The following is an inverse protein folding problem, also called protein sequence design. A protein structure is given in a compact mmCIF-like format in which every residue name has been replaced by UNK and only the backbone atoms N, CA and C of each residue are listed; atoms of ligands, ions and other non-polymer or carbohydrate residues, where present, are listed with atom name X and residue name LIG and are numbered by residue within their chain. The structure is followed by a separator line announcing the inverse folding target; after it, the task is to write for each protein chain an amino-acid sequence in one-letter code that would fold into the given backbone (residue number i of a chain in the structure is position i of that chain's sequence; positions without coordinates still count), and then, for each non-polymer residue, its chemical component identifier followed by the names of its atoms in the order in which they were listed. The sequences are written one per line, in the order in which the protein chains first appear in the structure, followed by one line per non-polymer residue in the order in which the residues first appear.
data_IF_468890199148
#
_entry.id   IF_468890199148
#
_cell.length_a   1.000
_cell.length_b   1.000
_cell.length_c   1.000
_cell.angle_alpha   90.00
_cell.angle_beta   90.00
_cell.angle_gamma   90.00
#
_symmetry.space_group_name_H-M   'P 1'
#
loop_
_entity.id
_entity.type
_entity.pdbx_description
1 polymer ?
#
# COMPACT_ATOMS: atom_id res chain seq x y z
N UNK A 1 2.49 -20.70 -81.61
CA UNK A 1 1.19 -20.90 -81.28
C UNK A 1 1.20 -20.74 -79.69
N UNK A 2 0.35 -20.01 -79.04
CA UNK A 2 -0.14 -19.88 -78.10
C UNK A 2 0.60 -19.90 -76.22
N UNK A 3 0.87 -18.99 -75.58
CA UNK A 3 0.44 -18.89 -74.34
C UNK A 3 -0.18 -19.53 -73.67
N UNK A 4 0.01 -20.03 -72.28
CA UNK A 4 -1.03 -19.80 -71.34
C UNK A 4 -0.33 -20.05 -69.81
N UNK A 5 -0.56 -19.00 -68.76
CA UNK A 5 -0.09 -18.39 -67.23
C UNK A 5 -0.66 -19.37 -66.23
N UNK A 6 -0.56 -19.31 -65.26
CA UNK A 6 -1.06 -19.18 -64.12
C UNK A 6 -0.87 -20.11 -62.61
N UNK A 7 -0.11 -19.56 -61.97
CA UNK A 7 -0.38 -19.37 -60.44
C UNK A 7 0.04 -20.57 -59.82
N UNK A 8 1.27 -20.03 -58.55
CA UNK A 8 1.45 -20.85 -57.35
C UNK A 8 1.50 -19.70 -56.40
N UNK A 9 0.30 -19.74 -55.23
CA UNK A 9 0.28 -18.85 -54.18
C UNK A 9 2.05 -19.21 -53.00
N UNK A 10 2.28 -17.71 -53.00
CA UNK A 10 3.17 -18.01 -51.45
C UNK A 10 2.63 -17.11 -50.20
N UNK A 11 1.62 -17.17 -49.49
CA UNK A 11 1.14 -16.67 -48.51
C UNK A 11 1.56 -17.23 -46.61
N UNK A 12 2.56 -16.31 -46.19
CA UNK A 12 2.45 -16.75 -45.13
C UNK A 12 1.76 -16.63 -43.80
N UNK A 13 1.30 -17.92 -43.83
CA UNK A 13 0.09 -17.86 -42.77
C UNK A 13 0.72 -18.05 -41.29
N UNK A 14 0.74 -17.26 -40.32
CA UNK A 14 1.61 -17.64 -38.87
C UNK A 14 0.23 -17.95 -38.56
N UNK A 15 0.14 -19.52 -37.77
CA UNK A 15 -1.00 -19.64 -36.95
C UNK A 15 -0.54 -20.11 -36.25
N UNK A 16 -0.71 -19.79 -34.84
CA UNK A 16 -1.06 -19.76 -33.55
C UNK A 16 -2.21 -21.01 -32.86
N UNK A 17 -1.50 -22.08 -32.46
CA UNK A 17 -2.62 -22.86 -32.24
C UNK A 17 -2.49 -22.54 -30.62
N UNK A 18 -3.50 -22.38 -30.33
CA UNK A 18 -4.34 -21.61 -29.15
C UNK A 18 -4.96 -23.51 -28.42
N UNK A 19 -4.02 -24.10 -27.59
CA UNK A 19 -4.64 -24.86 -26.97
C UNK A 19 -5.80 -24.52 -25.87
N UNK A 20 -6.94 -24.81 -25.98
CA UNK A 20 -8.21 -24.35 -25.26
C UNK A 20 -8.15 -26.21 -24.57
N UNK A 21 -7.98 -26.36 -23.21
CA UNK A 21 -8.80 -27.17 -22.49
C UNK A 21 -9.85 -26.80 -21.08
N UNK A 22 -10.60 -27.51 -21.43
CA UNK A 22 -11.94 -26.82 -20.95
C UNK A 22 -12.37 -26.80 -19.37
N UNK A 23 -13.16 -26.11 -19.29
CA UNK A 23 -14.03 -26.34 -18.00
C UNK A 23 -14.96 -25.01 -17.64
N UNK A 24 -16.28 -26.06 -17.86
CA UNK A 24 -17.74 -24.48 -18.41
C UNK A 24 -18.09 -24.37 -16.34
N UNK A 25 -18.57 -22.88 -16.01
CA UNK A 25 -19.95 -22.75 -16.52
C UNK A 25 -20.69 -21.02 -16.21
N UNK A 26 -20.84 -20.69 -16.92
CA UNK A 26 -22.20 -20.00 -16.32
C UNK A 26 -21.91 -18.12 -15.74
N UNK A 27 -22.60 -17.29 -16.90
CA UNK A 27 -23.30 -16.16 -16.87
C UNK A 27 -22.88 -14.95 -15.30
N UNK A 28 -22.75 -14.31 -15.90
CA UNK A 28 -23.77 -12.94 -16.75
C UNK A 28 -23.62 -11.69 -17.36
N UNK A 29 -23.38 -11.06 -18.17
CA UNK A 29 -23.52 -9.41 -18.67
C UNK A 29 -22.67 -8.90 -18.09
N UNK A 30 -21.89 -8.16 -18.93
CA UNK A 30 -21.77 -6.44 -19.14
C UNK A 30 -20.68 -6.28 -20.54
N UNK A 31 -21.16 -5.99 -21.77
CA UNK A 31 -21.02 -4.97 -22.53
C UNK A 31 -19.58 -5.20 -23.37
N UNK A 32 -20.25 -5.71 -24.63
CA UNK A 32 -19.03 -5.36 -26.18
C UNK A 32 -17.96 -5.17 -25.62
N UNK A 33 -17.13 -5.60 -25.85
CA UNK A 33 -15.78 -5.80 -26.11
C UNK A 33 -15.66 -6.03 -27.05
N UNK A 34 -15.71 -4.97 -28.61
CA UNK A 34 -15.38 -5.55 -29.56
C UNK A 34 -14.16 -6.43 -30.18
N UNK A 35 -14.68 -7.93 -30.05
CA UNK A 35 -13.65 -9.03 -30.58
C UNK A 35 -13.51 -8.67 -31.73
N UNK A 36 -12.21 -8.22 -32.64
CA UNK A 36 -11.84 -7.97 -33.40
C UNK A 36 -12.74 -9.16 -34.42
N UNK A 37 -13.51 -8.88 -35.78
CA UNK A 37 -14.22 -9.73 -36.51
C UNK A 37 -13.21 -10.15 -37.06
N UNK A 38 -12.82 -11.57 -36.69
CA UNK A 38 -11.88 -12.53 -37.64
C UNK A 38 -12.48 -12.73 -38.93
N UNK A 39 -13.41 -11.88 -39.61
CA UNK A 39 -13.23 -11.86 -41.21
C UNK A 39 -12.85 -10.90 -42.11
N UNK A 40 -12.20 -10.16 -41.48
CA UNK A 40 -11.73 -8.88 -42.79
C UNK A 40 -10.64 -8.87 -42.72
N UNK A 41 -10.29 -10.23 -43.63
CA UNK A 41 -9.64 -10.87 -44.71
C UNK A 41 -9.31 -9.19 -45.69
N UNK A 42 -7.97 -8.50 -44.88
CA UNK A 42 -7.21 -7.40 -45.59
C UNK A 42 -6.57 -7.88 -47.50
N UNK A 43 -7.51 -7.64 -48.75
CA UNK A 43 -7.02 -8.40 -49.67
C UNK A 43 -5.62 -7.06 -49.93
N UNK A 44 -4.53 -7.43 -49.25
CA UNK A 44 -3.28 -7.10 -49.49
C UNK A 44 -2.22 -7.55 -50.78
N UNK A 45 -2.50 -6.69 -51.99
CA UNK A 45 -1.29 -7.05 -52.98
C UNK A 45 0.01 -6.29 -52.79
N UNK A 46 0.91 -6.69 -51.93
CA UNK A 46 2.10 -6.28 -51.80
C UNK A 46 3.09 -6.93 -52.64
N UNK A 47 3.98 -6.77 -53.77
CA UNK A 47 5.08 -7.47 -54.00
C UNK A 47 6.11 -7.45 -53.06
N UNK A 48 5.94 -8.42 -52.45
CA UNK A 48 6.98 -9.21 -51.11
C UNK A 48 8.90 -9.32 -52.14
N UNK A 49 8.38 -9.55 -53.46
CA UNK A 49 9.53 -9.84 -54.05
C UNK A 49 10.35 -8.69 -54.40
N UNK A 50 9.92 -7.51 -54.34
CA UNK A 50 10.39 -6.36 -54.06
C UNK A 50 11.76 -5.53 -52.72
N UNK A 51 13.14 -5.80 -53.09
CA UNK A 51 14.05 -5.57 -52.14
C UNK A 51 13.69 -4.83 -50.98
N UNK A 52 13.31 -3.62 -52.10
CA UNK A 52 12.85 -2.11 -50.77
C UNK A 52 11.69 -2.63 -49.95
N UNK A 53 10.86 -3.07 -50.27
CA UNK A 53 9.16 -3.53 -49.65
C UNK A 53 9.42 -4.21 -48.76
N UNK A 54 10.65 -5.72 -48.93
CA UNK A 54 11.09 -6.31 -48.01
C UNK A 54 11.93 -5.40 -46.59
N UNK A 55 12.89 -4.52 -47.08
CA UNK A 55 13.56 -3.74 -46.45
C UNK A 55 12.59 -2.78 -45.21
N UNK A 56 11.14 -2.42 -45.79
CA UNK A 56 10.79 -1.87 -44.89
C UNK A 56 9.80 -2.24 -44.11
N UNK A 57 9.10 -3.60 -44.69
CA UNK A 57 8.67 -4.71 -43.87
C UNK A 57 9.64 -4.91 -42.94
N UNK A 58 10.90 -5.65 -42.90
CA UNK A 58 11.81 -6.06 -41.94
C UNK A 58 12.01 -4.84 -41.23
N UNK A 59 12.06 -3.74 -40.99
CA UNK A 59 12.66 -2.48 -40.39
C UNK A 59 11.12 -2.29 -39.62
N UNK A 60 9.52 -2.55 -39.93
CA UNK A 60 8.42 -2.45 -39.44
C UNK A 60 8.63 -3.60 -38.02
N UNK A 61 8.76 -4.71 -38.50
CA UNK A 61 9.05 -5.77 -38.09
C UNK A 61 9.55 -6.20 -36.78
N UNK A 62 10.92 -5.70 -37.29
CA UNK A 62 12.09 -5.01 -36.12
C UNK A 62 11.85 -4.19 -35.10
N UNK A 63 10.70 -3.29 -35.07
CA UNK A 63 10.11 -2.30 -34.35
C UNK A 63 9.21 -2.65 -33.35
N UNK A 64 8.62 -3.73 -34.01
CA UNK A 64 6.72 -3.04 -33.32
C UNK A 64 6.68 -4.92 -32.81
N UNK A 65 7.30 -6.06 -34.28
CA UNK A 65 6.48 -7.12 -34.19
C UNK A 65 7.67 -8.31 -33.54
N UNK A 66 8.98 -7.91 -33.01
CA UNK A 66 9.57 -8.41 -32.34
C UNK A 66 9.38 -9.48 -31.29
N UNK A 67 8.85 -10.99 -31.09
CA UNK A 67 8.71 -11.12 -30.28
C UNK A 67 9.44 -11.56 -28.90
N UNK A 68 10.18 -10.75 -28.50
CA UNK A 68 10.92 -10.03 -27.36
C UNK A 68 10.54 -8.79 -27.12
N UNK A 69 8.78 -8.68 -27.41
CA UNK A 69 8.72 -7.26 -26.73
C UNK A 69 8.54 -7.28 -25.58
N UNK A 70 8.95 -7.82 -24.64
CA UNK A 70 9.12 -7.82 -22.91
C UNK A 70 10.02 -7.47 -22.83
N UNK A 71 11.30 -7.77 -23.50
CA UNK A 71 12.51 -7.32 -23.34
C UNK A 71 13.01 -6.35 -24.08
N UNK A 72 12.59 -5.55 -25.36
CA UNK A 72 13.26 -4.86 -25.91
C UNK A 72 13.42 -3.27 -25.40
N UNK A 73 14.32 -2.80 -24.97
CA UNK A 73 14.51 -1.55 -24.17
C UNK A 73 13.92 -0.21 -24.68
N UNK A 74 12.77 -0.43 -25.74
CA UNK A 74 12.75 0.89 -26.38
C UNK A 74 11.46 1.33 -26.14
N UNK A 75 11.59 2.35 -25.37
CA UNK A 75 10.22 3.14 -24.93
C UNK A 75 8.97 3.69 -25.41
N UNK A 76 8.22 3.77 -24.89
CA UNK A 76 7.13 4.60 -25.82
C UNK A 76 7.01 5.42 -26.66
N UNK A 77 8.29 6.28 -26.07
CA UNK A 77 8.83 7.61 -26.59
C UNK A 77 9.45 7.50 -28.01
N UNK A 78 10.54 6.37 -27.64
CA UNK A 78 11.19 5.88 -28.69
C UNK A 78 10.28 5.28 -30.03
N UNK A 79 9.13 4.83 -29.64
CA UNK A 79 8.72 3.99 -30.41
C UNK A 79 7.93 5.34 -31.41
N UNK A 80 7.54 5.87 -31.02
CA UNK A 80 6.92 7.55 -31.27
C UNK A 80 8.17 7.66 -32.64
N UNK A 81 8.94 8.27 -32.22
CA UNK A 81 9.91 8.72 -33.23
C UNK A 81 10.64 7.08 -34.06
N UNK A 82 10.57 5.91 -33.87
CA UNK A 82 10.81 5.17 -35.00
C UNK A 82 9.52 5.35 -36.02
N UNK A 83 8.05 5.48 -35.67
CA UNK A 83 6.85 5.61 -36.35
C UNK A 83 7.59 6.92 -37.56
N UNK A 84 8.15 7.68 -37.28
CA UNK A 84 8.24 9.11 -37.99
C UNK A 84 9.18 8.53 -39.16
N UNK A 85 10.91 8.13 -38.24
CA UNK A 85 11.62 7.56 -39.64
C UNK A 85 11.08 6.38 -40.41
N UNK A 86 10.48 5.34 -40.07
CA UNK A 86 10.04 4.32 -41.01
C UNK A 86 8.55 5.31 -42.07
N UNK A 87 8.14 6.31 -41.66
CA UNK A 87 6.92 6.54 -42.82
C UNK A 87 7.77 7.68 -43.33
N UNK A 88 8.39 8.10 -43.20
CA UNK A 88 9.59 9.23 -43.86
C UNK A 88 9.89 8.55 -45.15
N UNK A 89 10.87 7.45 -44.25
CA UNK A 89 11.43 5.99 -45.54
C UNK A 89 10.43 5.94 -46.63
N UNK A 90 9.07 5.60 -46.08
CA UNK A 90 7.85 5.05 -47.25
C UNK A 90 7.66 6.19 -48.26
N UNK A 91 7.68 7.73 -47.26
CA UNK A 91 7.24 8.70 -48.51
C UNK A 91 8.15 9.25 -49.20
N UNK A 92 9.28 9.05 -48.93
CA UNK A 92 10.55 9.10 -49.48
C UNK A 92 11.10 8.11 -50.58
N UNK A 93 10.60 6.99 -50.65
CA UNK A 93 11.05 6.42 -51.47
C UNK A 93 10.51 6.40 -52.74
N UNK A 94 11.60 6.85 -54.14
CA UNK A 94 11.44 7.20 -55.08
C UNK A 94 10.66 5.76 -56.35
N UNK A 95 10.97 4.65 -55.66
CA UNK A 95 10.72 3.14 -56.57
C UNK A 95 9.22 2.72 -56.16
N UNK A 96 8.73 3.42 -54.64
CA UNK A 96 7.19 2.95 -54.49
C UNK A 96 6.39 3.83 -54.92
N UNK A 97 5.53 3.20 -56.02
CA UNK A 97 4.03 3.54 -56.20
C UNK A 97 3.01 4.28 -54.96
N UNK A 98 2.21 4.99 -55.10
CA UNK A 98 1.08 5.50 -54.45
C UNK A 98 0.27 4.58 -53.58
N UNK A 99 0.42 3.47 -54.57
CA UNK A 99 -0.70 2.07 -53.59
C UNK A 99 -0.04 1.96 -52.38
N UNK A 100 1.62 1.31 -53.36
CA UNK A 100 2.70 0.58 -52.52
C UNK A 100 2.70 1.15 -50.86
N UNK A 101 3.11 2.54 -51.17
CA UNK A 101 3.14 3.77 -50.09
C UNK A 101 2.00 3.45 -49.47
N UNK A 102 0.54 3.19 -49.90
CA UNK A 102 -0.76 3.53 -48.75
C UNK A 102 -0.61 2.44 -48.04
N UNK A 103 -0.38 1.20 -48.38
CA UNK A 103 -0.36 -0.18 -47.86
C UNK A 103 0.99 -0.47 -46.77
N UNK A 104 2.06 0.05 -47.53
CA UNK A 104 2.85 0.03 -46.38
C UNK A 104 3.06 0.97 -45.29
N UNK A 105 1.45 2.18 -45.09
CA UNK A 105 1.75 3.08 -44.29
C UNK A 105 0.77 2.64 -43.60
N UNK A 106 0.00 1.74 -44.33
CA UNK A 106 -1.23 1.36 -43.17
C UNK A 106 -0.67 -0.17 -42.13
N UNK A 107 0.49 -0.18 -42.84
CA UNK A 107 1.24 -1.90 -41.86
C UNK A 107 1.40 -1.45 -41.42
N UNK A 108 2.82 -0.21 -41.00
CA UNK A 108 3.24 0.48 -40.03
C UNK A 108 2.19 0.87 -39.26
N UNK A 109 1.35 1.85 -39.20
CA UNK A 109 -0.36 2.11 -38.72
C UNK A 109 -0.83 0.90 -37.78
N UNK A 110 -0.93 -0.09 -38.51
CA UNK A 110 -1.34 -1.43 -37.31
C UNK A 110 -0.30 -1.19 -36.55
N UNK A 111 1.03 -1.99 -36.67
CA UNK A 111 2.00 -2.62 -36.32
C UNK A 111 1.92 -1.54 -35.04
N UNK A 112 2.46 -0.11 -35.13
CA UNK A 112 2.77 0.85 -34.11
C UNK A 112 1.43 0.71 -33.13
N UNK A 113 -0.23 0.86 -33.54
CA UNK A 113 -1.19 0.85 -32.82
C UNK A 113 -1.01 -0.68 -31.74
N UNK A 114 -1.09 -1.51 -32.60
CA UNK A 114 -0.82 -2.68 -31.19
C UNK A 114 0.53 -3.04 -30.57
N UNK A 115 1.63 -2.25 -30.88
CA UNK A 115 2.09 -1.92 -29.82
C UNK A 115 2.32 -0.90 -29.01
N UNK A 116 2.13 0.35 -29.22
CA UNK A 116 1.56 1.26 -28.81
C UNK A 116 0.64 1.01 -27.54
N UNK A 117 -0.74 0.45 -27.55
CA UNK A 117 -2.13 -0.09 -27.05
C UNK A 117 -1.30 -1.27 -25.90
N UNK A 118 -0.30 -2.07 -26.05
CA UNK A 118 0.11 -3.05 -25.29
C UNK A 118 1.46 -2.25 -24.42
N UNK A 119 2.03 -0.96 -24.78
CA UNK A 119 2.63 -0.13 -24.05
C UNK A 119 2.06 0.40 -22.75
N UNK A 120 1.09 1.37 -23.34
CA UNK A 120 0.17 1.96 -22.73
C UNK A 120 -0.68 0.93 -21.57
N UNK A 121 -1.33 -0.16 -22.14
CA UNK A 121 -1.85 -1.30 -21.20
C UNK A 121 -0.90 -1.12 -19.62
N UNK A 122 0.29 -1.95 -20.15
CA UNK A 122 1.53 -2.24 -19.34
C UNK A 122 1.81 -1.09 -18.36
N UNK A 123 2.32 0.21 -19.03
CA UNK A 123 2.44 1.40 -18.22
C UNK A 123 1.43 1.86 -17.48
N UNK A 124 0.47 1.92 -17.78
CA UNK A 124 -0.89 2.30 -16.75
C UNK A 124 -1.10 1.25 -15.62
N UNK A 125 -0.78 0.22 -15.80
CA UNK A 125 -0.96 -0.64 -14.73
C UNK A 125 0.31 -0.73 -13.78
N UNK A 126 1.38 -0.22 -14.11
CA UNK A 126 2.37 -0.67 -13.20
C UNK A 126 2.30 0.76 -12.38
N UNK A 127 1.80 2.18 -13.16
CA UNK A 127 1.68 3.28 -12.56
C UNK A 127 0.28 2.93 -11.68
N UNK A 128 -0.48 2.55 -12.06
CA UNK A 128 -1.98 2.18 -11.23
C UNK A 128 -1.65 1.44 -10.02
N UNK A 129 -0.90 0.71 -10.22
CA UNK A 129 -0.32 -0.81 -9.60
C UNK A 129 0.47 0.39 -8.29
N UNK A 130 1.13 1.28 -8.78
CA UNK A 130 2.14 2.24 -7.29
C UNK A 130 0.88 2.97 -6.79
N UNK A 131 0.40 3.60 -7.63
CA UNK A 131 -0.43 4.73 -6.81
C UNK A 131 -1.60 4.20 -6.00
N UNK A 132 -2.33 3.01 -6.67
CA UNK A 132 -3.64 2.51 -6.11
C UNK A 132 -3.34 1.37 -5.12
N UNK A 133 -1.98 0.69 -5.07
CA UNK A 133 -1.75 -0.19 -4.24
C UNK A 133 -2.15 -0.34 -3.04
N UNK A 134 -2.19 0.79 -2.06
CA UNK A 134 -3.20 0.31 -0.47
C UNK A 134 -4.73 0.37 -0.65
N UNK A 135 -5.00 1.43 -2.01
CA UNK A 135 -6.66 1.02 -2.35
C UNK A 135 -7.31 -0.42 -2.76
N UNK A 136 -6.30 -1.15 -3.23
CA UNK A 136 -6.40 -2.29 -4.00
C UNK A 136 -5.97 -3.88 -2.94
N UNK A 137 -5.00 -2.86 -1.67
CA UNK A 137 -5.60 -4.24 -0.94
C UNK A 137 -6.34 -4.25 0.20
N UNK A 138 -6.59 -3.24 0.29
CA UNK A 138 -7.58 -2.93 1.42
C UNK A 138 -9.41 -3.23 0.38
N UNK A 139 -9.43 -3.02 -1.18
CA UNK A 139 -10.45 -3.96 -1.31
C UNK A 139 -10.38 -5.11 -1.61
N UNK A 140 -9.25 -6.21 -1.43
CA UNK A 140 -9.02 -7.07 -1.21
C UNK A 140 -9.47 -7.58 0.17
N UNK A 141 -9.31 -7.36 0.95
CA UNK A 141 -9.59 -7.06 2.49
C UNK A 141 -11.28 -7.74 2.60
N UNK A 142 -11.51 -6.16 2.29
CA UNK A 142 -13.25 -6.44 2.08
C UNK A 142 -14.00 -7.31 1.18
N UNK A 143 -13.52 -7.55 0.40
CA UNK A 143 -13.92 -9.04 -0.78
C UNK A 143 -14.22 -9.98 0.07
N UNK A 144 -12.98 -10.45 1.07
CA UNK A 144 -12.86 -11.35 1.45
C UNK A 144 -14.27 -11.11 3.38
N UNK A 145 -14.76 -10.60 3.09
CA UNK A 145 -16.07 -10.31 4.36
C UNK A 145 -15.53 -9.36 5.62
N UNK A 146 -13.52 -8.90 5.79
CA UNK A 146 -13.21 -8.77 6.96
C UNK A 146 -13.55 -6.64 6.63
N UNK A 147 -14.09 -6.29 6.67
CA UNK A 147 -14.15 -5.15 6.94
C UNK A 147 -13.84 -3.99 8.20
N UNK A 148 -12.39 -4.14 8.40
CA UNK A 148 -11.73 -3.61 9.84
C UNK A 148 -11.34 -1.86 9.37
N UNK A 149 -12.53 -1.09 8.84
CA UNK A 149 -12.44 0.51 8.97
C UNK A 149 -10.94 1.03 8.23
N UNK A 150 -10.41 0.22 7.79
CA UNK A 150 -8.70 0.27 6.97
C UNK A 150 -9.32 1.04 5.44
N UNK A 151 -8.92 2.02 5.40
CA UNK A 151 -8.91 2.31 3.99
C UNK A 151 -7.79 2.82 3.17
N UNK A 152 -7.83 3.20 1.80
CA UNK A 152 -6.70 3.35 1.39
C UNK A 152 -7.04 4.49 -0.06
N UNK A 153 -6.25 5.40 -0.07
CA UNK A 153 -6.81 6.58 -1.47
C UNK A 153 -6.87 5.85 -2.69
N UNK A 154 -7.87 5.87 -3.71
CA UNK A 154 -7.74 5.32 -5.31
C UNK A 154 -7.50 7.21 -5.43
N UNK A 155 -5.66 7.05 -5.54
CA UNK A 155 -5.23 8.39 -6.02
C UNK A 155 -5.31 8.59 -7.72
N UNK A 156 -5.87 7.73 -9.00
CA UNK A 156 -5.79 7.67 -9.85
C UNK A 156 -6.26 6.85 -10.72
N UNK A 157 -7.00 7.63 -11.20
CA UNK A 157 -8.52 6.87 -12.54
C UNK A 157 -7.81 6.45 -13.58
N UNK A 158 -7.20 4.60 -13.25
CA UNK A 158 -6.28 4.33 -14.54
C UNK A 158 -7.00 4.40 -16.10
N UNK A 159 -8.33 4.03 -16.01
CA UNK A 159 -8.94 4.34 -17.62
C UNK A 159 -8.37 5.74 -17.89
N UNK A 160 -8.62 6.93 -17.17
CA UNK A 160 -8.59 8.15 -17.86
C UNK A 160 -7.22 8.44 -17.88
N UNK A 161 -6.53 8.03 -16.70
CA UNK A 161 -4.75 7.99 -16.93
C UNK A 161 -4.44 7.34 -18.70
N UNK A 162 -5.21 5.90 -18.72
CA UNK A 162 -4.73 4.86 -20.10
C UNK A 162 -5.35 6.22 -21.49
N UNK A 163 -5.91 6.73 -21.26
CA UNK A 163 -6.82 7.16 -22.18
C UNK A 163 -5.97 8.50 -22.75
N UNK A 164 -5.63 8.98 -21.72
CA UNK A 164 -4.48 10.66 -21.77
C UNK A 164 -3.32 9.90 -22.55
N UNK A 165 -2.47 9.06 -22.08
CA UNK A 165 -1.68 8.23 -23.01
C UNK A 165 -2.33 8.01 -24.34
N UNK A 166 -2.60 8.05 -24.93
CA UNK A 166 -3.55 6.98 -25.94
C UNK A 166 -3.27 8.18 -26.79
N UNK A 167 -3.95 9.73 -26.08
CA UNK A 167 -4.35 10.91 -27.03
C UNK A 167 -3.46 10.94 -27.35
N UNK A 168 -2.15 11.04 -26.47
CA UNK A 168 -0.61 11.81 -26.83
C UNK A 168 -0.05 11.17 -27.48
N UNK A 169 0.25 9.50 -27.70
CA UNK A 169 0.38 9.07 -28.91
C UNK A 169 -0.17 9.13 -30.54
N UNK A 170 -1.72 9.19 -30.23
CA UNK A 170 -2.31 9.74 -31.62
C UNK A 170 -2.17 10.57 -32.00
N UNK A 171 -1.77 11.75 -31.44
CA UNK A 171 -1.18 12.76 -31.87
C UNK A 171 0.13 12.93 -32.36
N UNK A 172 1.12 12.12 -31.55
CA UNK A 172 2.40 11.83 -32.66
C UNK A 172 2.41 11.28 -33.87
N UNK A 173 1.41 10.00 -34.12
CA UNK A 173 1.21 9.98 -35.32
C UNK A 173 0.57 10.56 -36.31
N UNK A 174 -0.42 11.01 -36.02
CA UNK A 174 -0.87 12.01 -36.56
C UNK A 174 0.17 13.39 -37.21
N UNK A 175 0.77 13.88 -36.06
CA UNK A 175 2.04 15.15 -36.23
C UNK A 175 2.62 14.04 -37.87
N UNK A 176 3.53 13.31 -37.63
CA UNK A 176 4.61 13.12 -38.52
C UNK A 176 3.74 12.40 -40.05
N UNK A 177 2.19 12.18 -39.89
CA UNK A 177 1.19 11.27 -40.87
C UNK A 177 1.15 12.62 -41.99
N UNK A 178 0.95 14.38 -41.17
CA UNK A 178 0.62 15.23 -41.67
C UNK A 178 2.09 16.46 -42.07
N UNK A 179 3.52 16.00 -41.66
CA UNK A 179 4.17 16.42 -41.07
C UNK A 179 5.68 15.93 -42.06
N UNK A 180 5.60 15.20 -43.44
CA UNK A 180 6.51 14.08 -43.68
C UNK A 180 8.22 13.97 -43.74
N UNK A 181 8.48 15.54 -43.30
CA UNK A 181 9.91 15.63 -43.05
C UNK A 181 10.36 16.41 -41.60
N UNK A 182 9.60 16.24 -40.93
CA UNK A 182 9.18 16.57 -39.20
C UNK A 182 10.89 15.49 -38.21
N UNK A 183 11.14 16.41 -37.86
CA UNK A 183 12.34 15.62 -36.81
C UNK A 183 11.94 15.17 -35.46
N UNK A 184 12.29 14.77 -35.00
CA UNK A 184 11.69 14.33 -33.08
C UNK A 184 11.76 15.84 -32.43
N UNK A 185 12.91 16.79 -32.57
CA UNK A 185 12.70 18.05 -31.84
C UNK A 185 11.05 18.43 -32.91
N UNK A 186 10.82 18.72 -33.95
CA UNK A 186 9.91 19.27 -34.10
C UNK A 186 8.27 18.35 -33.22
N UNK A 187 8.50 17.10 -33.44
CA UNK A 187 7.41 16.46 -32.44
C UNK A 187 7.52 16.98 -30.69
N UNK A 188 8.84 17.26 -30.27
CA UNK A 188 8.76 17.26 -28.90
C UNK A 188 8.11 18.69 -29.07
N UNK A 189 8.76 19.36 -29.70
CA UNK A 189 7.86 20.78 -29.19
C UNK A 189 6.75 21.18 -29.59
N UNK A 190 5.89 20.27 -30.99
CA UNK A 190 4.62 20.03 -30.75
C UNK A 190 3.78 19.43 -29.84
N UNK A 191 4.36 18.31 -29.45
CA UNK A 191 3.87 17.69 -28.36
C UNK A 191 3.90 18.47 -26.80
N UNK A 192 5.02 19.22 -26.46
CA UNK A 192 4.88 20.20 -25.18
C UNK A 192 3.83 21.33 -25.66
N UNK A 193 4.05 22.01 -26.67
CA UNK A 193 2.71 22.99 -26.96
C UNK A 193 1.46 22.49 -26.59
N UNK A 194 1.18 21.23 -27.23
CA UNK A 194 -0.25 20.22 -27.13
C UNK A 194 -0.53 20.10 -25.80
N UNK A 195 0.19 19.62 -25.20
CA UNK A 195 -0.09 18.95 -24.05
C UNK A 195 1.02 19.52 -22.81
N UNK A 196 0.65 21.25 -22.54
CA UNK A 196 1.78 21.65 -21.93
C UNK A 196 1.42 22.15 -20.55
N UNK A 197 0.22 21.26 -20.27
CA UNK A 197 -0.38 21.30 -18.62
C UNK A 197 -0.68 20.31 -18.41
N UNK A 198 -0.53 20.05 -16.58
CA UNK A 198 -1.11 18.83 -15.77
C UNK A 198 -2.07 19.65 -15.18
N UNK A 199 -3.56 19.26 -15.14
CA UNK A 199 -4.42 19.66 -14.38
C UNK A 199 -4.67 18.70 -12.93
N UNK A 200 -4.36 17.40 -13.26
CA UNK A 200 -4.61 16.26 -12.24
C UNK A 200 -3.70 15.23 -13.01
N UNK A 201 -3.51 14.14 -12.35
CA UNK A 201 -2.75 12.99 -12.62
C UNK A 201 -3.23 12.20 -13.71
N UNK A 202 -4.56 12.42 -13.93
CA UNK A 202 -4.75 11.56 -15.22
C UNK A 202 -5.16 12.47 -16.28
N UNK A 203 -4.15 13.56 -16.10
CA UNK A 203 -4.44 14.52 -17.40
C UNK A 203 -2.58 15.18 -17.12
N UNK A 204 -1.65 14.51 -17.25
CA UNK A 204 -0.43 15.17 -17.28
C UNK A 204 0.21 15.97 -18.13
N UNK A 205 0.64 16.45 -18.42
CA UNK A 205 1.43 17.34 -19.36
C UNK A 205 2.97 16.19 -19.96
N UNK A 206 3.02 16.55 -21.30
CA UNK A 206 3.95 15.65 -22.34
C UNK A 206 5.47 15.30 -21.12
N UNK A 207 5.55 16.88 -20.70
CA UNK A 207 7.30 16.45 -19.66
C UNK A 207 6.73 15.59 -18.60
N UNK A 208 5.71 15.81 -17.95
CA UNK A 208 5.22 15.31 -16.67
C UNK A 208 5.02 13.59 -17.07
N UNK A 209 4.71 12.91 -18.38
CA UNK A 209 4.42 11.90 -18.35
C UNK A 209 5.83 11.30 -18.64
N UNK A 210 6.75 11.42 -19.84
CA UNK A 210 8.49 11.42 -19.46
C UNK A 210 9.29 11.15 -18.27
N UNK A 211 8.37 12.30 -17.50
CA UNK A 211 9.07 12.29 -15.90
C UNK A 211 8.52 11.51 -15.26
N UNK A 212 7.48 10.61 -15.39
CA UNK A 212 7.08 9.43 -14.63
C UNK A 212 7.63 7.94 -15.05
N UNK A 213 7.69 8.18 -16.45
CA UNK A 213 8.22 6.91 -17.03
C UNK A 213 9.65 6.41 -16.92
N UNK A 214 10.10 8.05 -16.71
CA UNK A 214 11.73 7.28 -15.99
C UNK A 214 11.74 7.44 -14.41
N UNK A 215 10.56 7.91 -13.45
CA UNK A 215 10.52 7.51 -12.39
C UNK A 215 10.53 5.76 -11.81
N UNK A 216 8.83 5.08 -13.01
CA UNK A 216 8.89 3.88 -13.27
C UNK A 216 9.97 3.10 -13.59
N UNK A 217 10.82 3.49 -14.26
CA UNK A 217 11.55 2.64 -14.80
C UNK A 217 12.97 2.97 -13.77
N UNK A 218 12.91 3.58 -12.74
CA UNK A 218 13.96 3.69 -11.93
C UNK A 218 13.79 2.96 -10.98
N UNK A 219 12.24 2.31 -10.34
CA UNK A 219 11.43 1.45 -9.38
C UNK A 219 11.96 -0.02 -9.95
N UNK A 220 10.95 0.08 -11.60
CA UNK A 220 11.29 -1.72 -12.19
C UNK A 220 12.81 -1.99 -12.30
N UNK A 221 13.30 -1.32 -12.89
CA UNK A 221 15.10 -1.62 -13.14
C UNK A 221 16.32 -1.54 -11.71
N UNK A 222 15.39 -1.55 -10.40
CA UNK A 222 16.58 -1.64 -9.50
C UNK A 222 16.98 -2.93 -9.32
N UNK A 223 17.05 -4.00 -9.92
CA UNK A 223 17.78 -4.95 -9.86
C UNK A 223 16.97 -5.97 -8.48
N UNK A 224 15.98 -5.69 -8.22
CA UNK A 224 15.43 -6.47 -7.56
C UNK A 224 14.63 -7.95 -7.85
N UNK A 225 15.95 -8.84 -7.38
CA UNK A 225 15.67 -10.31 -7.79
C UNK A 225 15.01 -11.11 -6.41
N UNK A 226 13.65 -10.77 -6.07
CA UNK A 226 13.07 -11.46 -4.68
C UNK A 226 13.43 -12.74 -4.33
N UNK A 227 14.05 -13.98 -5.54
CA UNK A 227 14.76 -15.00 -5.02
C UNK A 227 15.73 -14.93 -4.15
N UNK A 228 16.54 -13.67 -4.26
CA UNK A 228 17.83 -13.61 -3.96
C UNK A 228 17.84 -12.53 -2.39
N UNK A 229 16.94 -11.67 -2.44
CA UNK A 229 16.59 -11.22 -1.03
C UNK A 229 15.88 -11.99 -0.18
N UNK A 230 16.29 -11.07 0.99
CA UNK A 230 14.68 -11.25 2.05
C UNK A 230 13.85 -10.99 1.96
N UNK A 231 12.42 -10.96 2.95
CA UNK A 231 11.10 -10.20 2.53
C UNK A 231 11.28 -8.76 2.69
N UNK A 232 12.24 -8.54 3.83
CA UNK A 232 12.51 -7.60 4.77
C UNK A 232 13.64 -6.51 3.85
N UNK A 233 14.60 -6.75 3.16
CA UNK A 233 15.36 -6.63 2.37
C UNK A 233 15.29 -5.98 1.07
N UNK A 234 14.06 -6.77 0.33
CA UNK A 234 13.33 -6.47 -1.27
C UNK A 234 12.37 -5.46 -0.82
N UNK A 235 11.41 -5.18 0.57
CA UNK A 235 10.99 -3.95 1.01
C UNK A 235 11.51 -2.78 0.75
N UNK A 236 12.46 -3.06 1.66
CA UNK A 236 13.42 -2.05 2.27
C UNK A 236 13.86 -1.30 0.75
N UNK A 237 14.75 -2.21 -0.43
CA UNK A 237 15.18 -1.88 -1.91
C UNK A 237 14.17 -0.74 -2.79
N UNK A 238 12.95 -1.48 -2.38
CA UNK A 238 11.59 -0.96 -3.23
C UNK A 238 11.05 0.24 -3.00
N UNK A 239 11.42 0.90 -1.81
CA UNK A 239 10.75 2.19 -0.79
C UNK A 239 12.32 2.83 -1.39
N UNK A 240 13.56 2.30 -1.04
CA UNK A 240 14.41 3.24 -1.90
C UNK A 240 14.14 3.52 -3.09
N UNK A 241 14.16 2.92 -3.91
CA UNK A 241 14.27 2.95 -5.30
C UNK A 241 12.53 3.93 -5.45
N UNK A 242 11.60 4.04 -4.65
CA UNK A 242 10.35 4.90 -5.07
C UNK A 242 10.76 6.17 -4.35
N UNK A 243 11.97 6.21 -3.47
CA UNK A 243 12.02 7.37 -2.47
C UNK A 243 13.06 8.10 -3.29
N UNK A 244 13.91 7.70 -4.49
CA UNK A 244 15.24 7.82 -5.52
C UNK A 244 14.02 8.28 -6.84
N UNK A 245 13.30 7.57 -7.12
CA UNK A 245 12.09 8.00 -8.17
C UNK A 245 11.72 9.74 -7.81
N UNK A 246 10.94 9.29 -6.72
CA UNK A 246 10.57 10.76 -6.37
C UNK A 246 11.72 12.22 -6.54
N UNK A 247 13.26 12.16 -6.28
CA UNK A 247 13.72 12.88 -5.98
C UNK A 247 14.13 12.93 -7.68
N UNK A 248 13.63 12.28 -8.58
CA UNK A 248 14.20 11.99 -9.96
C UNK A 248 13.18 13.31 -10.65
N UNK A 249 11.58 13.16 -10.18
CA UNK A 249 10.86 14.22 -10.49
C UNK A 249 11.15 14.98 -10.02
N UNK A 250 11.03 15.06 -8.79
CA UNK A 250 11.47 16.72 -8.36
C UNK A 250 12.74 17.55 -8.81
N UNK A 251 13.65 16.32 -9.12
CA UNK A 251 14.76 17.37 -10.24
C UNK A 251 14.49 17.06 -11.86
N UNK A 252 13.38 16.35 -12.12
CA UNK A 252 13.24 16.51 -13.74
C UNK A 252 12.07 17.97 -13.92
N UNK A 253 11.89 18.65 -12.47
CA UNK A 253 10.71 19.40 -12.87
C UNK A 253 9.54 19.27 -13.12
N UNK A 254 9.08 17.93 -12.36
CA UNK A 254 7.99 17.25 -12.72
C UNK A 254 6.54 18.37 -11.98
N UNK A 255 5.51 19.11 -12.43
CA UNK A 255 4.54 19.53 -11.46
C UNK A 255 4.08 19.03 -10.28
N UNK A 256 3.34 20.30 -9.38
CA UNK A 256 3.39 19.68 -8.12
C UNK A 256 2.03 18.43 -8.07
N UNK A 257 1.51 18.47 -8.52
CA UNK A 257 0.05 17.66 -8.53
C UNK A 257 0.92 15.99 -8.92
N UNK A 258 1.51 15.80 -9.94
CA UNK A 258 2.43 14.91 -10.29
C UNK A 258 3.24 14.40 -8.47
N UNK A 259 4.18 15.46 -8.11
CA UNK A 259 4.67 14.61 -6.96
C UNK A 259 4.08 14.56 -5.91
N UNK A 260 2.85 15.48 -5.35
CA UNK A 260 1.78 15.39 -4.43
C UNK A 260 1.21 14.31 -4.44
N UNK A 261 1.15 13.31 -5.72
CA UNK A 261 0.75 12.40 -5.76
C UNK A 261 1.43 11.06 -5.66
N UNK A 262 2.40 11.34 -6.51
CA UNK A 262 3.54 10.37 -5.96
C UNK A 262 4.18 10.28 -4.76
N UNK A 263 4.03 11.26 -3.43
CA UNK A 263 4.19 11.28 -2.14
C UNK A 263 3.61 10.81 -1.17
N UNK A 264 2.05 10.80 -1.58
CA UNK A 264 1.00 10.41 -1.30
C UNK A 264 1.13 8.24 -1.18
N UNK A 265 1.12 8.62 -2.43
CA UNK A 265 1.40 6.90 -3.19
C UNK A 265 2.17 6.73 -2.00
N UNK A 266 3.77 6.77 -2.03
CA UNK A 266 4.70 5.98 -1.47
C UNK A 266 4.75 6.00 0.15
N UNK A 267 3.67 7.01 0.87
CA UNK A 267 3.18 7.66 1.87
C UNK A 267 2.08 6.47 2.56
N UNK A 268 1.23 6.19 1.57
CA UNK A 268 0.06 5.02 1.88
C UNK A 268 0.64 3.65 1.21
N UNK A 269 1.46 3.55 1.04
CA UNK A 269 1.90 1.96 -0.06
C UNK A 269 2.93 1.33 1.13
N UNK A 270 3.67 1.68 1.92
CA UNK A 270 4.77 1.91 2.85
C UNK A 270 5.16 0.49 3.08
N UNK A 271 5.28 -0.40 1.71
CA UNK A 271 5.34 -1.79 2.35
C UNK A 271 4.39 -2.94 1.71
N UNK A 272 4.09 -3.99 1.32
CA UNK A 272 2.96 -4.78 1.01
C UNK A 272 2.41 -5.37 2.13
N UNK A 273 1.19 -4.89 2.38
CA UNK A 273 -0.03 -5.17 3.77
C UNK A 273 0.54 -4.08 4.86
N UNK A 274 1.41 -3.15 4.68
CA UNK A 274 1.69 -1.88 5.97
C UNK A 274 0.53 -1.85 6.86
N UNK A 275 -0.54 -0.93 5.75
CA UNK A 275 -1.54 -0.81 6.71
C UNK A 275 -2.38 -1.54 7.75
N UNK A 276 -2.16 -3.30 7.23
CA UNK A 276 -2.89 -3.80 7.73
C UNK A 276 -1.98 -4.93 9.27
N UNK A 277 -0.94 -4.58 8.90
CA UNK A 277 0.47 -4.73 9.49
C UNK A 277 0.42 -4.28 10.88
N UNK A 278 0.46 -2.72 10.56
CA UNK A 278 0.22 -1.54 11.18
C UNK A 278 -1.04 -1.80 12.05
N UNK A 279 -2.17 -2.02 11.74
CA UNK A 279 -3.71 -2.56 12.14
C UNK A 279 -3.60 -3.44 13.66
N UNK A 280 -2.52 -4.56 12.99
CA UNK A 280 -2.76 -5.70 13.85
C UNK A 280 -1.80 -5.28 14.90
N UNK A 281 -0.21 -4.89 14.41
CA UNK A 281 0.72 -4.05 15.91
C UNK A 281 -0.49 -3.13 16.95
N UNK A 282 -1.19 -1.87 16.51
CA UNK A 282 -1.64 -1.22 17.30
C UNK A 282 -2.51 -1.94 17.75
N UNK A 283 -4.00 -2.95 17.49
CA UNK A 283 -4.47 -4.13 17.64
C UNK A 283 -4.01 -4.57 19.49
N UNK A 284 -2.84 -5.09 19.02
CA UNK A 284 -1.96 -6.04 20.16
C UNK A 284 -1.50 -4.91 20.97
N UNK A 285 -0.63 -4.12 20.94
CA UNK A 285 -0.82 -2.99 21.68
C UNK A 285 -1.84 -2.68 22.68
N UNK A 286 -3.09 -2.43 22.21
CA UNK A 286 -4.06 -2.21 23.03
C UNK A 286 -4.97 -3.01 23.86
N UNK A 287 -4.69 -4.66 23.11
CA UNK A 287 -4.92 -5.74 23.84
C UNK A 287 -3.85 -6.33 25.22
N UNK A 288 -2.69 -5.81 24.48
CA UNK A 288 -1.84 -5.79 26.26
C UNK A 288 -1.78 -5.33 26.96
N UNK A 289 -2.14 -3.51 26.71
CA UNK A 289 -2.10 -2.73 27.69
C UNK A 289 -3.08 -2.77 28.65
N UNK A 290 -4.62 -3.24 28.17
CA UNK A 290 -5.93 -3.54 28.62
C UNK A 290 -5.66 -5.25 29.36
N UNK A 291 -4.85 -5.73 29.23
CA UNK A 291 -4.70 -6.88 29.54
C UNK A 291 -3.44 -6.57 31.41
N UNK A 292 -2.82 -6.30 31.00
CA UNK A 292 -1.60 -5.20 32.13
C UNK A 292 -2.62 -4.61 33.15
N UNK A 293 -3.58 -3.92 32.94
CA UNK A 293 -4.01 -2.97 33.43
C UNK A 293 -4.89 -3.91 34.62
N UNK A 294 -5.38 -4.63 33.41
CA UNK A 294 -6.92 -5.42 34.71
C UNK A 294 -6.32 -6.59 35.42
N UNK A 295 -4.80 -6.91 34.83
CA UNK A 295 -3.96 -8.18 35.98
C UNK A 295 -3.83 -7.06 37.35
N UNK A 296 -3.26 -5.64 37.02
CA UNK A 296 -2.78 -4.55 38.32
C UNK A 296 -4.39 -4.78 39.15
N UNK A 297 -5.35 -4.41 38.48
CA UNK A 297 -6.95 -4.27 39.18
C UNK A 297 -6.57 -5.47 39.83
N UNK A 298 -7.17 -6.54 39.06
CA UNK A 298 -7.07 -7.61 40.09
C UNK A 298 -5.70 -7.84 41.62
N UNK A 299 -4.34 -7.76 41.23
CA UNK A 299 -3.74 -7.61 42.76
C UNK A 299 -4.08 -6.91 43.25
N UNK A 300 -4.16 -5.32 43.04
CA UNK A 300 -4.78 -4.84 44.19
C UNK A 300 -6.49 -4.78 45.14
N UNK A 301 -7.18 -5.35 44.01
CA UNK A 301 -8.71 -6.11 44.79
C UNK A 301 -8.26 -7.00 45.78
N UNK A 302 -7.18 -7.93 45.61
CA UNK A 302 -6.71 -9.14 46.20
C UNK A 302 -5.83 -8.43 47.48
N UNK A 303 -5.22 -7.34 47.61
CA UNK A 303 -4.48 -7.00 48.26
C UNK A 303 -5.57 -5.94 49.51
N UNK A 304 -6.88 -5.06 48.24
CA UNK A 304 -7.50 -4.74 49.80
C UNK A 304 -8.42 -6.05 50.00
N UNK A 305 -8.59 -6.55 49.42
CA UNK A 305 -9.41 -7.87 50.50
C UNK A 305 -8.32 -8.18 51.55
N UNK A 306 -7.20 -8.43 51.27
CA UNK A 306 -5.85 -9.09 52.58
C UNK A 306 -6.26 -8.43 53.59
N UNK A 307 -6.41 -6.60 53.27
CA UNK A 307 -6.37 -6.03 54.51
C UNK A 307 -7.37 -5.82 55.52
N UNK A 308 -8.47 -6.10 54.57
CA UNK A 308 -9.74 -6.17 55.06
C UNK A 308 -9.96 -7.24 56.24
N UNK A 309 -9.40 -8.66 55.64
CA UNK A 309 -9.02 -9.62 56.45
C UNK A 309 -8.14 -9.73 57.65
N UNK A 310 -7.00 -8.98 57.56
CA UNK A 310 -6.14 -8.63 58.41
C UNK A 310 -6.96 -7.26 59.61
N UNK A 311 -7.47 -6.73 59.34
CA UNK A 311 -8.43 -5.67 60.27
C UNK A 311 -9.02 -6.81 61.23
N UNK A 312 -9.90 -7.08 60.61
CA UNK A 312 -10.89 -8.49 61.06
C UNK A 312 -9.94 -9.21 62.25
N UNK A 313 -9.05 -9.90 61.85
CA UNK A 313 -8.15 -10.79 62.32
C UNK A 313 -7.49 -9.87 63.71
N UNK A 314 -6.91 -8.89 63.74
CA UNK A 314 -6.39 -8.10 64.14
C UNK A 314 -7.36 -7.66 65.41
N UNK A 315 -8.87 -7.12 65.14
CA UNK A 315 -10.31 -6.99 66.19
C UNK A 315 -10.09 -8.21 67.16
N UNK A 316 -10.26 -9.38 66.16
CA UNK A 316 -10.72 -10.44 66.71
C UNK A 316 -8.94 -10.95 67.82
N UNK A 317 -8.07 -10.81 67.67
CA UNK A 317 -7.05 -11.12 68.43
C UNK A 317 -6.97 -10.00 69.70
N UNK A 318 -7.09 -8.95 69.40
CA UNK A 318 -7.25 -7.61 70.74
C UNK A 318 -8.34 -8.36 71.42
N UNK A 319 -9.64 -8.27 71.01
CA UNK A 319 -10.87 -8.98 71.89
C UNK A 319 -10.17 -9.97 72.56
N UNK A 320 -9.86 -10.95 72.05
CA UNK A 320 -8.74 -11.75 73.00
C UNK A 320 -8.06 -12.06 74.13
N UNK A 321 -6.83 -10.86 73.74
CA UNK A 321 -5.81 -11.08 74.07
C UNK A 321 -6.48 -9.53 75.45
N UNK A 322 -7.51 -8.40 75.30
CA UNK A 322 -7.75 -7.85 75.94
C UNK A 322 -8.91 -8.89 77.14
N UNK A 323 -9.44 -9.44 76.91
CA UNK A 323 -10.05 -10.31 77.79
C UNK A 323 -9.46 -11.62 78.78
N UNK A 324 -8.65 -11.51 78.57
CA UNK A 324 -7.12 -12.72 78.93
C UNK A 324 -6.58 -11.61 80.20
N UNK A 325 -6.11 -10.65 79.65
CA UNK A 325 -5.54 -9.52 80.18
C UNK A 325 -6.46 -9.00 81.79
N UNK A 326 -7.59 -8.97 81.51
CA UNK A 326 -8.86 -9.00 82.45
C UNK A 326 -9.00 -9.58 83.61
N UNK A 327 -9.12 -10.79 82.78
CA UNK A 327 -8.81 -12.43 83.87
C UNK A 327 -7.43 -12.36 84.32
N UNK A 328 -6.71 -11.76 83.80
CA UNK A 328 -4.76 -12.06 84.58
C UNK A 328 -5.09 -11.10 85.32
N UNK A 329 -5.12 -9.56 85.22
CA UNK A 329 -5.45 -9.04 86.07
C UNK A 329 -6.69 -9.28 87.84
N UNK A 330 -7.88 -9.48 87.21
CA UNK A 330 -8.34 -9.97 88.43
C UNK A 330 -8.04 -11.15 88.81
N UNK A 331 -7.18 -12.10 88.91
CA UNK A 331 -6.76 -13.57 89.41
C UNK A 331 -5.60 -12.81 90.23
N UNK A 332 -4.95 -11.84 89.71
CA UNK A 332 -3.98 -11.02 90.49
C UNK A 332 -4.39 -10.37 91.37
N UNK A 333 -5.71 -9.37 91.52
CA UNK A 333 -6.48 -8.66 92.42
C UNK A 333 -6.42 -9.50 93.67
N UNK A 334 -7.24 -10.80 93.59
CA UNK A 334 -8.11 -12.07 94.01
C UNK A 334 -6.05 -12.29 95.16
N UNK A 335 -5.25 -12.67 94.36
CA UNK A 335 -4.23 -12.99 95.26
C UNK A 335 -3.61 -11.76 95.86
N UNK A 336 -3.17 -10.49 95.30
CA UNK A 336 -3.07 -9.53 95.80
C UNK A 336 -4.04 -8.91 97.42
N UNK A 337 -4.89 -9.31 97.10
CA UNK A 337 -5.88 -9.13 98.18
C UNK A 337 -5.72 -9.90 100.16
N UNK A 338 -4.92 -11.34 99.14
CA UNK A 338 -4.27 -12.04 100.56
C UNK A 338 -2.85 -11.36 101.06
N UNK A 339 -2.33 -10.95 100.39
CA UNK A 339 -0.97 -10.36 100.52
C UNK A 339 -0.63 -8.42 100.91
N UNK A 340 -1.48 -7.96 100.89
CA UNK A 340 -1.15 -6.41 101.56
C UNK A 340 0.00 -5.87 101.03
N UNK A 341 0.16 -5.84 99.48
CA UNK A 341 1.42 -5.39 98.24
C UNK A 341 0.72 -4.32 97.87
N UNK A 342 0.97 -3.03 97.46
CA UNK A 342 0.97 -1.93 96.68
C UNK A 342 1.86 -1.10 95.93
N UNK A 343 2.05 -1.38 94.73
CA UNK A 343 3.32 -0.80 94.14
C UNK A 343 3.00 -0.45 92.95
N UNK A 344 3.12 0.88 92.16
CA UNK A 344 2.22 1.42 90.79
C UNK A 344 2.44 0.58 89.09
N UNK A 345 1.65 1.57 88.73
CA UNK A 345 2.13 2.13 87.61
C UNK A 345 2.57 0.97 86.51
N UNK A 346 1.98 -0.10 85.84
CA UNK A 346 2.01 -0.14 84.63
C UNK A 346 0.43 -0.46 84.17
N UNK A 347 -0.15 0.13 83.24
CA UNK A 347 -1.26 -0.06 82.66
C UNK A 347 -1.18 -0.83 81.48
N UNK A 348 -1.12 -2.55 81.55
CA UNK A 348 -0.66 -3.39 80.48
C UNK A 348 -2.02 -3.19 79.23
N UNK A 349 -3.10 -3.00 79.81
CA UNK A 349 -3.99 -2.77 78.95
C UNK A 349 -3.71 -1.22 77.42
N UNK A 350 -3.51 -0.63 78.78
CA UNK A 350 -3.34 0.97 77.74
C UNK A 350 -2.04 0.83 76.47
N UNK A 351 -0.84 -0.15 76.84
CA UNK A 351 0.28 -0.64 76.23
C UNK A 351 -0.11 -1.47 74.68
N UNK A 352 -0.92 -2.50 75.08
CA UNK A 352 -1.99 -3.08 74.14
C UNK A 352 -2.50 -2.43 73.01
N UNK A 353 -4.00 -1.17 74.30
CA UNK A 353 -4.45 -0.39 73.11
C UNK A 353 -3.65 0.44 71.88
N UNK A 354 -2.77 0.89 72.69
CA UNK A 354 -1.81 1.61 71.95
C UNK A 354 -1.00 1.19 70.63
N UNK A 355 -0.91 -0.10 71.19
CA UNK A 355 0.01 -0.80 70.00
C UNK A 355 -1.07 -1.25 68.70
N UNK A 356 -2.41 -2.01 69.21
CA UNK A 356 -3.23 -2.17 68.60
C UNK A 356 -3.87 -0.69 67.48
N UNK A 357 -3.43 0.17 68.15
CA UNK A 357 -4.31 1.49 67.41
C UNK A 357 -3.27 2.15 66.69
N UNK A 358 -2.14 2.07 66.33
CA UNK A 358 -1.22 2.38 65.43
C UNK A 358 -1.30 1.31 64.61
N UNK A 359 -0.95 -0.41 64.28
CA UNK A 359 -1.30 -0.61 63.39
C UNK A 359 -2.82 -0.97 62.54
N UNK A 360 -3.87 -0.52 63.34
CA UNK A 360 -5.04 -0.41 62.61
C UNK A 360 -4.80 1.23 62.07
N UNK A 361 -4.40 2.26 62.39
CA UNK A 361 -4.45 3.49 61.48
C UNK A 361 -2.93 2.88 60.51
N UNK A 362 -1.96 2.21 60.50
CA UNK A 362 -1.30 1.62 59.47
C UNK A 362 -2.14 0.92 58.25
N UNK A 363 -2.85 0.27 58.64
CA UNK A 363 -3.74 -1.02 57.47
C UNK A 363 -4.90 0.13 57.28
N UNK A 364 -5.40 1.39 57.81
CA UNK A 364 -6.12 2.20 57.41
C UNK A 364 -5.50 2.92 56.17
N UNK A 365 -4.43 3.52 56.19
CA UNK A 365 -3.68 3.91 55.76
C UNK A 365 -3.48 3.23 54.28
N UNK A 366 -2.96 1.90 54.44
CA UNK A 366 -2.69 1.32 53.40
C UNK A 366 -3.74 1.05 52.70
N UNK A 367 -4.84 0.36 53.18
CA UNK A 367 -5.87 0.99 52.41
C UNK A 367 -6.50 1.67 51.89
N UNK A 368 -6.50 2.83 52.20
CA UNK A 368 -6.82 4.24 51.76
C UNK A 368 -5.94 4.30 50.30
N UNK A 369 -4.83 4.32 50.15
CA UNK A 369 -3.36 3.91 49.04
C UNK A 369 -4.02 3.16 48.09
N UNK A 370 -4.56 1.86 48.68
CA UNK A 370 -4.53 0.69 47.64
C UNK A 370 -6.36 1.37 47.11
N UNK A 371 -7.14 1.69 48.10
CA UNK A 371 -8.39 2.18 47.47
C UNK A 371 -8.21 3.35 45.97
N UNK A 372 -7.24 4.07 46.18
CA UNK A 372 -6.92 5.51 44.94
C UNK A 372 -6.00 4.52 44.59
N UNK A 373 -5.13 3.59 43.95
CA UNK A 373 -4.49 3.13 43.11
C UNK A 373 -5.63 1.75 42.47
N UNK A 374 -6.69 1.47 42.88
CA UNK A 374 -7.75 0.51 42.27
C UNK A 374 -8.80 1.94 41.67
N UNK A 375 -9.10 3.33 42.16
CA UNK A 375 -9.71 4.48 41.76
C UNK A 375 -9.07 4.83 39.78
N UNK A 376 -7.75 5.51 40.55
CA UNK A 376 -6.61 5.25 39.47
C UNK A 376 -6.77 4.11 37.96
N UNK A 377 -6.61 3.15 38.03
CA UNK A 377 -6.65 2.21 37.39
C UNK A 377 -7.75 1.80 36.52
N UNK A 378 -9.20 1.55 37.31
CA UNK A 378 -10.31 1.71 36.54
C UNK A 378 -10.97 3.29 35.85
N UNK A 379 -9.85 4.32 36.26
CA UNK A 379 -9.99 5.69 35.24
C UNK A 379 -9.15 5.25 33.95
N UNK A 380 -7.59 4.73 34.13
CA UNK A 380 -6.82 4.12 33.38
C UNK A 380 -7.41 3.30 32.18
N UNK A 381 -7.81 2.42 32.49
CA UNK A 381 -8.76 1.02 31.81
C UNK A 381 -10.08 2.05 31.53
N UNK A 382 -11.18 2.56 31.51
CA UNK A 382 -11.92 3.23 30.97
C UNK A 382 -11.18 4.21 30.41
N UNK A 383 -10.47 5.21 29.70
CA UNK A 383 -9.91 6.22 29.01
C UNK A 383 -9.41 5.23 27.79
N UNK A 384 -8.37 4.02 28.09
CA UNK A 384 -7.93 3.11 27.30
C UNK A 384 -8.90 2.36 26.50
N UNK A 385 -10.35 2.06 27.10
CA UNK A 385 -10.79 1.42 26.33
C UNK A 385 -12.03 2.08 25.40
N UNK A 386 -12.16 3.28 26.29
CA UNK A 386 -12.72 4.55 24.58
C UNK A 386 -11.49 5.08 23.62
N UNK A 387 -10.24 4.64 24.03
CA UNK A 387 -9.33 4.82 23.03
C UNK A 387 -9.25 3.84 21.72
N UNK A 388 -9.39 2.65 22.73
CA UNK A 388 -9.78 1.36 21.52
C UNK A 388 -10.45 1.34 20.96
N UNK A 389 -11.97 1.65 21.81
CA UNK A 389 -13.64 2.02 20.40
C UNK A 389 -13.09 2.91 19.87
N UNK A 390 -12.44 4.21 19.88
CA UNK A 390 -11.93 5.25 18.86
C UNK A 390 -11.15 4.83 17.70
N UNK A 391 -10.26 3.76 17.65
CA UNK A 391 -9.42 3.13 16.86
C UNK A 391 -10.39 2.08 16.00
N UNK A 392 -11.19 1.32 16.71
CA UNK A 392 -12.17 0.53 15.90
C UNK A 392 -12.97 1.31 15.08
N UNK A 393 -13.51 2.05 15.51
CA UNK A 393 -14.32 3.33 14.77
C UNK A 393 -13.40 3.85 13.79
N UNK A 394 -12.60 4.36 13.62
CA UNK A 394 -11.87 4.79 12.77
C UNK A 394 -10.13 4.62 12.34
N UNK A 395 -9.81 3.56 12.27
CA UNK A 395 -8.29 2.40 12.36
C UNK A 395 -7.43 3.56 11.22
N UNK A 396 -8.00 3.69 10.26
CA UNK A 396 -7.06 4.62 8.92
C UNK A 396 -6.51 5.61 9.66
N UNK A 397 -6.99 6.87 10.85
CA UNK A 397 -6.52 7.71 11.30
C UNK A 397 -5.54 7.54 12.07
N UNK A 398 -5.55 6.37 12.82
CA UNK A 398 -4.93 5.74 13.68
C UNK A 398 -3.36 5.44 13.00
N UNK A 399 -3.77 4.37 11.74
CA UNK A 399 -2.74 4.22 10.88
C UNK A 399 -2.10 5.31 10.18
N UNK A 400 -2.42 6.22 9.72
CA UNK A 400 -1.86 7.18 8.90
C UNK A 400 -1.20 7.89 9.95
N UNK A 401 -1.46 8.31 10.97
CA UNK A 401 -0.76 9.14 12.66
C UNK A 401 0.38 8.07 12.81
N UNK A 402 0.53 6.89 12.92
CA UNK A 402 1.15 5.70 12.89
C UNK A 402 2.55 6.01 12.16
N UNK A 403 2.41 6.19 10.55
CA UNK A 403 2.46 5.85 9.71
C UNK A 403 4.06 7.24 9.74
N UNK A 404 3.05 8.61 9.92
CA UNK A 404 3.50 10.05 10.19
C UNK A 404 4.48 9.86 11.42
N UNK A 405 4.54 9.59 12.51
CA UNK A 405 5.57 9.35 13.60
C UNK A 405 6.65 8.65 13.36
N UNK A 406 6.23 7.33 12.86
CA UNK A 406 7.67 6.26 12.24
C UNK A 406 8.82 7.06 10.99
N UNK A 407 7.59 8.36 10.02
CA UNK A 407 8.55 8.77 8.81
C UNK A 407 9.28 9.91 9.57
N UNK A 408 8.82 10.51 11.14
CA UNK A 408 9.61 11.40 11.61
C UNK A 408 10.41 10.91 12.72
N UNK A 409 10.73 9.68 12.63
CA UNK A 409 11.36 9.36 13.77
C UNK A 409 10.97 8.98 15.25
N UNK A 410 9.96 9.11 14.98
CA UNK A 410 9.14 9.84 16.65
C UNK A 410 8.74 8.27 17.37
N UNK A 411 9.01 7.08 17.03
CA UNK A 411 8.27 6.25 17.42
C UNK A 411 9.39 5.98 18.71
N UNK A 412 9.37 6.23 19.90
CA UNK A 412 10.20 5.45 21.31
C UNK A 412 9.67 4.46 21.48
#
# INVERSE_FOLDING_TARGET
MNITNIDSINSFITSYEKTNDKSDNKTEAINEINTPNNSDYVDFSINYSDDEVASVLKNISNVYDSEDILGTNLTMFDSMDKYGDILKSINNNTKFDDNTKTQLTKILDNSFDFYTNRQIAQFTGEVSGLFNKAYYQVLSYLENGKDIGIKGDKLINGEEFQKNLKDVILSARNFYKNNANATKDDLEKFLGEKYAHTSRVESLSYSDIKALDKAMNTINNSNLDPSKLSREEYKKKKEEAANAALVGLKKDGASSILIDTFEKAIKQNKGSNARIDIYNKLNDVFDKQLKELNKLKTKYEEMLKNIKEAKEKMEEQYKKAIEKLKHDIFEMYKMKSSLKQVTEKDDPVEDLTKQHNETMKDLEKEKVEVEKDLKDINKSIKDLAKEYDSFKENPSAYIDKYIEQELNGKIE
#
